data_IF_016132144838
#
_entry.id   IF_016132144838
#
_cell.length_a   1.000
_cell.length_b   1.000
_cell.length_c   1.000
_cell.angle_alpha   90.00
_cell.angle_beta   90.00
_cell.angle_gamma   90.00
#
_symmetry.space_group_name_H-M   'P 1'
#
loop_
_entity.id
_entity.type
_entity.pdbx_description
1 polymer ?
#
# COMPACT_ATOMS: atom_id res chain seq x y z
N UNK A 1 -2.00 -17.08 -11.51
CA UNK A 1 -1.64 -17.32 -10.19
C UNK A 1 -2.36 -16.36 -9.33
N UNK A 2 -2.77 -17.12 -8.00
CA UNK A 2 -3.71 -16.36 -6.75
C UNK A 2 -2.85 -16.55 -5.74
N UNK A 3 -2.92 -15.63 -5.02
CA UNK A 3 -2.17 -15.30 -3.53
C UNK A 3 -3.28 -14.26 -2.59
N UNK A 4 -3.96 -14.26 -1.58
CA UNK A 4 -4.19 -13.43 -0.74
C UNK A 4 -3.61 -13.21 0.26
N UNK A 5 -3.87 -12.17 0.79
CA UNK A 5 -3.17 -11.11 2.00
C UNK A 5 -3.79 -10.14 2.58
N UNK A 6 -3.13 -9.76 4.02
CA UNK A 6 -3.77 -8.67 4.88
C UNK A 6 -2.76 -7.39 4.17
N UNK A 7 -3.70 -6.32 4.30
CA UNK A 7 -2.81 -5.15 4.19
C UNK A 7 -3.40 -4.01 5.24
N UNK A 8 -2.21 -3.35 6.15
CA UNK A 8 -2.46 -2.40 7.24
C UNK A 8 -1.34 -1.11 6.99
N UNK A 9 0.30 -1.32 6.71
CA UNK A 9 1.11 -0.79 6.68
C UNK A 9 1.78 -1.40 4.90
N UNK A 10 0.89 -1.65 4.28
CA UNK A 10 1.70 -2.31 2.46
C UNK A 10 1.63 -3.61 2.80
N UNK A 11 1.26 -4.48 3.39
CA UNK A 11 1.71 -5.85 3.28
C UNK A 11 0.76 -6.45 1.87
N UNK A 12 0.41 -5.95 1.31
CA UNK A 12 -0.24 -6.08 0.12
C UNK A 12 0.79 -5.51 -1.10
N UNK A 13 1.09 -4.58 -0.84
CA UNK A 13 1.82 -3.50 -1.86
C UNK A 13 3.20 -3.89 -1.86
N UNK A 14 3.81 -3.69 -0.76
CA UNK A 14 5.54 -3.67 -0.47
C UNK A 14 5.78 -5.38 -1.26
N UNK A 15 5.24 -6.29 -0.66
CA UNK A 15 6.08 -7.75 -1.54
C UNK A 15 5.23 -7.42 -2.57
N UNK A 16 4.33 -6.93 -3.33
CA UNK A 16 3.93 -6.78 -4.50
C UNK A 16 4.93 -6.09 -5.25
N UNK A 17 5.49 -4.69 -5.11
CA UNK A 17 6.67 -4.15 -5.34
C UNK A 17 7.82 -5.20 -5.68
N UNK A 18 8.25 -5.61 -4.57
CA UNK A 18 9.39 -6.16 -4.35
C UNK A 18 9.37 -7.42 -5.41
N UNK A 19 8.65 -7.58 -5.47
CA UNK A 19 8.33 -9.66 -6.33
C UNK A 19 8.37 -8.91 -7.93
N UNK A 20 7.65 -7.96 -8.16
CA UNK A 20 7.09 -7.54 -9.43
C UNK A 20 5.90 -8.71 -9.77
N UNK A 21 4.97 -8.19 -8.16
CA UNK A 21 3.78 -8.81 -9.02
C UNK A 21 2.86 -7.54 -8.68
N UNK A 22 1.49 -7.70 -8.92
CA UNK A 22 0.21 -7.13 -8.80
C UNK A 22 -0.19 -7.56 -7.56
N UNK A 23 -0.46 -6.24 -6.39
CA UNK A 23 -0.92 -6.04 -5.13
C UNK A 23 -2.18 -5.13 -5.21
N UNK A 24 -3.69 -5.94 -4.60
CA UNK A 24 -4.76 -4.62 -4.44
C UNK A 24 -4.85 -4.39 -2.78
N UNK A 25 -4.46 -3.14 -2.03
CA UNK A 25 -5.44 -3.13 -1.20
C UNK A 25 -6.54 -2.34 -1.64
N UNK A 26 -7.63 -2.98 -0.99
CA UNK A 26 -9.05 -2.80 -1.42
C UNK A 26 -9.63 -1.31 -0.52
N UNK A 27 -10.94 -0.87 -0.53
CA UNK A 27 -11.24 0.31 -0.06
C UNK A 27 -11.43 -0.86 1.24
N UNK A 28 -11.54 -0.16 2.51
CA UNK A 28 -12.05 -0.81 3.87
C UNK A 28 -13.72 -1.60 3.70
N UNK A 29 -13.86 -2.63 3.65
CA UNK A 29 -15.43 -3.58 3.57
C UNK A 29 -15.54 -3.57 2.37
N UNK A 30 -14.76 -3.77 1.02
CA UNK A 30 -14.52 -4.17 0.39
C UNK A 30 -14.72 -5.87 0.19
N UNK A 31 -14.06 -6.40 0.68
CA UNK A 31 -13.77 -7.71 1.02
C UNK A 31 -13.63 -7.94 2.79
N UNK A 32 -14.44 -9.51 2.77
CA UNK A 32 -14.61 -9.46 4.54
C UNK A 32 -13.30 -9.80 5.12
N UNK A 33 -12.85 -9.84 6.60
CA UNK A 33 -11.58 -9.92 7.22
C UNK A 33 -12.23 -10.54 8.26
N UNK A 34 -13.00 -11.36 8.10
CA UNK A 34 -13.90 -12.51 9.01
C UNK A 34 -13.83 -12.29 10.29
N UNK A 35 -13.97 -12.79 10.97
CA UNK A 35 -13.74 -12.46 12.60
C UNK A 35 -12.38 -12.12 12.87
N UNK A 36 -12.32 -11.13 13.62
CA UNK A 36 -11.13 -10.32 13.98
C UNK A 36 -11.24 -9.42 15.22
N UNK A 37 -10.50 -9.02 16.07
CA UNK A 37 -10.70 -8.44 17.02
C UNK A 37 -10.72 -6.93 16.96
N UNK A 38 -10.31 -6.33 15.89
CA UNK A 38 -10.44 -5.01 15.50
C UNK A 38 -11.31 -4.86 14.36
N UNK A 39 -13.28 -5.43 14.59
CA UNK A 39 -14.21 -5.28 13.70
C UNK A 39 -14.61 -4.20 13.15
N UNK A 40 -14.11 -2.75 14.59
CA UNK A 40 -14.92 -1.87 13.65
C UNK A 40 -13.61 -0.52 13.40
N UNK A 41 -12.44 -0.96 13.15
CA UNK A 41 -11.06 -0.61 12.69
C UNK A 41 -11.24 -0.46 10.96
N UNK A 42 -11.31 0.32 10.17
CA UNK A 42 -10.65 0.51 9.06
C UNK A 42 -10.01 0.07 8.54
N UNK A 43 -8.27 -0.05 9.09
CA UNK A 43 -7.41 0.19 8.43
C UNK A 43 -6.75 -0.79 8.22
N UNK A 44 -6.61 -2.31 8.93
CA UNK A 44 -6.51 -3.52 7.99
C UNK A 44 -7.28 -3.84 7.38
N UNK A 45 -7.54 -4.77 6.07
CA UNK A 45 -8.19 -4.90 5.12
C UNK A 45 -7.33 -6.56 4.39
N UNK A 46 -8.49 -7.00 3.54
CA UNK A 46 -8.14 -8.24 2.98
C UNK A 46 -7.96 -7.94 1.65
N UNK A 47 -7.00 -8.56 1.19
CA UNK A 47 -7.27 -8.28 -0.80
C UNK A 47 -5.97 -9.15 -1.42
N UNK A 48 -6.55 -9.19 -2.84
CA UNK A 48 -5.86 -10.36 -3.42
C UNK A 48 -4.25 -9.54 -4.07
N UNK A 49 -3.48 -10.90 -4.50
CA UNK A 49 -2.41 -10.50 -5.04
C UNK A 49 -2.76 -11.54 -6.62
N UNK A 50 -1.86 -10.84 -7.41
CA UNK A 50 -1.02 -11.86 -8.60
C UNK A 50 -0.32 -11.76 -9.26
N UNK A 51 -0.27 -12.06 -10.66
CA UNK A 51 0.79 -11.77 -11.93
C UNK A 51 0.39 -10.61 -12.33
N UNK A 52 -0.85 -10.18 -12.77
CA UNK A 52 -1.60 -9.51 -13.48
C UNK A 52 -2.75 -8.78 -13.17
N UNK A 53 -2.68 -7.58 -13.38
CA UNK A 53 -4.26 -6.35 -13.04
C UNK A 53 -5.59 -7.64 -13.32
N UNK A 54 -5.58 -8.14 -14.44
CA UNK A 54 -6.70 -9.16 -14.96
C UNK A 54 -7.50 -10.15 -13.92
N UNK A 55 -5.95 -10.71 -13.57
CA UNK A 55 -6.19 -11.62 -12.61
C UNK A 55 -6.51 -11.66 -11.23
N UNK A 56 -5.87 -10.16 -10.72
CA UNK A 56 -6.40 -9.19 -9.19
C UNK A 56 -7.92 -9.48 -9.65
N UNK A 57 -8.15 -8.93 -10.51
CA UNK A 57 -9.93 -7.66 -10.72
C UNK A 57 -10.54 -9.44 -11.10
N UNK A 58 -10.52 -10.27 -11.52
CA UNK A 58 -10.89 -11.91 -11.37
C UNK A 58 -11.12 -12.59 -9.86
N UNK A 59 -10.09 -12.22 -8.96
CA UNK A 59 -10.00 -12.89 -8.10
C UNK A 59 -11.12 -11.74 -6.84
N UNK A 60 -10.99 -10.83 -7.18
CA UNK A 60 -11.70 -9.41 -6.36
C UNK A 60 -13.21 -9.58 -6.48
N UNK A 61 -13.51 -9.96 -7.53
CA UNK A 61 -14.42 -10.45 -7.66
C UNK A 61 -15.50 -11.16 -7.14
N UNK A 62 -14.74 -12.27 -6.56
CA UNK A 62 -14.64 -13.34 -5.85
C UNK A 62 -15.02 -13.44 -4.46
N UNK A 63 -14.10 -11.89 -3.81
CA UNK A 63 -13.96 -12.01 -2.81
C UNK A 63 -14.92 -10.76 -2.11
N UNK A 64 -15.39 -9.81 -2.93
CA UNK A 64 -16.29 -8.39 -2.59
C UNK A 64 -17.29 -9.33 -2.43
N UNK A 65 -18.47 -8.39 -1.43
CA UNK A 65 -19.48 -8.74 -1.22
C UNK A 65 -20.16 -8.34 0.49
N UNK A 66 -21.26 -8.36 0.70
CA UNK A 66 -21.45 -8.52 2.06
C UNK A 66 -21.27 -9.50 2.97
N UNK A 67 -21.36 -9.54 3.87
CA UNK A 67 -21.01 -10.46 4.87
C UNK A 67 -21.23 -10.45 6.40
N UNK A 68 -22.44 -10.94 7.00
CA UNK A 68 -23.10 -10.61 8.07
C UNK A 68 -21.81 -10.56 9.28
N UNK A 69 -20.74 -11.21 9.55
CA UNK A 69 -19.88 -11.39 10.02
C UNK A 69 -19.07 -10.15 10.18
N UNK A 70 -18.89 -9.17 9.39
CA UNK A 70 -18.07 -8.40 9.37
C UNK A 70 -18.87 -7.05 9.07
N UNK A 71 -18.85 -6.02 10.39
CA UNK A 71 -19.58 -4.99 9.60
C UNK A 71 -19.66 -3.89 8.78
N UNK A 72 -18.13 -3.81 8.66
CA UNK A 72 -17.99 -3.14 8.11
C UNK A 72 -17.84 -2.93 6.35
N UNK A 73 -18.39 -4.53 5.99
CA UNK A 73 -18.46 -4.94 4.27
C UNK A 73 -19.87 -4.21 3.97
N UNK A 74 -20.05 -4.46 2.47
CA UNK A 74 -20.40 -3.33 1.59
C UNK A 74 -20.62 -4.37 0.47
N UNK A 75 -21.92 -4.49 0.08
CA UNK A 75 -22.22 -5.04 -1.23
C UNK A 75 -21.37 -5.10 -2.10
N UNK A 76 -21.19 -5.92 -3.30
CA UNK A 76 -20.43 -6.48 -4.49
C UNK A 76 -20.75 -5.28 -5.14
N UNK A 77 -20.10 -4.66 -6.35
CA UNK A 77 -20.61 -3.84 -7.50
C UNK A 77 -21.48 -4.69 -8.36
N UNK A 78 -22.37 -4.06 -8.89
CA UNK A 78 -23.55 -4.94 -10.04
C UNK A 78 -22.73 -5.01 -11.41
N UNK A 79 -21.53 -4.18 -11.87
CA UNK A 79 -20.46 -4.47 -12.60
C UNK A 79 -19.56 -5.51 -11.91
N UNK A 80 -19.09 -6.04 -12.59
CA UNK A 80 -17.37 -6.98 -12.17
C UNK A 80 -16.66 -5.93 -12.01
N UNK A 81 -15.36 -6.12 -11.42
CA UNK A 81 -14.26 -6.03 -11.58
C UNK A 81 -13.65 -6.28 -12.85
N UNK A 82 -13.85 -7.71 -13.23
CA UNK A 82 -13.40 -8.03 -14.04
C UNK A 82 -14.12 -7.21 -16.14
N UNK A 83 -15.51 -7.29 -16.03
CA UNK A 83 -15.88 -6.45 -16.76
C UNK A 83 -15.09 -5.11 -17.14
N UNK A 84 -15.24 -4.42 -16.07
CA UNK A 84 -14.69 -3.34 -15.76
C UNK A 84 -13.35 -3.11 -16.41
N UNK A 85 -12.11 -3.54 -15.92
CA UNK A 85 -10.70 -4.18 -16.92
C UNK A 85 -11.03 -4.56 -18.09
N UNK A 86 -12.49 -5.39 -18.66
CA UNK A 86 -12.36 -5.35 -20.37
C UNK A 86 -12.67 -4.04 -21.07
N UNK A 87 -13.35 -3.57 -20.16
CA UNK A 87 -13.75 -2.07 -20.94
C UNK A 87 -13.03 -0.77 -20.53
N UNK A 88 -12.09 -1.46 -19.57
CA UNK A 88 -11.22 -0.51 -19.39
C UNK A 88 -11.20 1.02 -20.08
N UNK A 89 -10.69 2.31 -19.60
CA UNK A 89 -10.49 3.80 -20.15
C UNK A 89 -9.62 4.29 -19.04
N UNK A 90 -9.07 5.18 -19.57
CA UNK A 90 -7.40 5.46 -19.05
C UNK A 90 -7.71 7.02 -18.19
N UNK A 91 -7.04 7.08 -17.33
CA UNK A 91 -7.77 8.19 -16.52
C UNK A 91 -6.94 9.49 -17.13
N UNK A 92 -7.85 10.36 -17.09
CA UNK A 92 -7.45 12.23 -17.58
C UNK A 92 -6.22 12.55 -16.41
N UNK A 93 -6.67 12.76 -15.77
CA UNK A 93 -5.72 13.79 -14.84
C UNK A 93 -4.75 12.33 -13.57
N UNK A 94 -3.61 12.07 -13.56
CA UNK A 94 -2.70 11.71 -12.76
C UNK A 94 -1.62 13.00 -11.68
N UNK A 95 -2.02 13.16 -11.02
CA UNK A 95 -0.77 13.31 -9.66
C UNK A 95 -0.07 12.36 -9.61
N UNK A 96 1.33 12.71 -9.38
CA UNK A 96 2.71 12.08 -9.18
C UNK A 96 2.94 12.54 -7.98
N UNK A 97 3.62 12.01 -6.91
CA UNK A 97 4.21 12.18 -5.75
C UNK A 97 5.26 11.34 -5.52
N UNK A 98 6.84 11.88 -5.51
CA UNK A 98 8.06 11.36 -5.36
C UNK A 98 7.92 10.82 -3.49
N UNK A 99 7.24 11.40 -3.03
CA UNK A 99 7.25 10.88 -1.20
C UNK A 99 5.82 11.65 -0.99
N UNK A 100 4.97 11.29 0.29
CA UNK A 100 4.54 11.31 0.95
C UNK A 100 4.55 12.09 2.43
N UNK A 101 4.82 13.42 3.09
CA UNK A 101 5.28 13.67 3.64
C UNK A 101 7.15 13.94 3.69
N UNK A 102 7.25 13.47 4.99
CA UNK A 102 9.34 13.29 4.88
C UNK A 102 9.29 11.92 4.84
N UNK A 103 8.56 11.28 4.66
CA UNK A 103 9.08 9.59 4.53
C UNK A 103 10.33 9.18 3.17
N UNK A 104 11.36 9.14 3.92
CA UNK A 104 12.19 8.77 3.18
C UNK A 104 12.35 7.84 1.83
N UNK A 105 12.34 8.19 0.80
CA UNK A 105 12.31 7.31 -0.54
C UNK A 105 13.71 7.26 -1.43
N UNK A 106 14.26 5.90 -1.83
CA UNK A 106 15.36 5.88 -2.35
C UNK A 106 15.67 6.85 -3.76
N UNK A 107 16.69 7.13 -3.74
CA UNK A 107 17.11 8.08 -4.98
C UNK A 107 16.76 7.50 -6.29
N UNK A 108 17.20 6.26 -7.03
CA UNK A 108 17.02 5.66 -7.77
C UNK A 108 15.45 4.98 -7.87
N UNK A 109 14.77 4.64 -7.02
CA UNK A 109 13.56 4.30 -6.94
C UNK A 109 12.50 5.67 -7.39
N UNK A 110 12.82 7.02 -6.69
CA UNK A 110 12.03 7.94 -7.07
C UNK A 110 12.41 8.55 -8.76
N UNK A 111 13.68 8.16 -9.05
CA UNK A 111 14.03 8.54 -10.64
C UNK A 111 13.48 7.46 -12.08
N UNK A 112 13.30 5.89 -11.38
CA UNK A 112 12.32 4.97 -12.16
C UNK A 112 10.85 5.15 -12.04
N UNK A 113 10.21 5.71 -10.89
CA UNK A 113 8.68 5.98 -10.56
C UNK A 113 8.41 7.39 -11.62
N UNK A 114 9.54 8.32 -11.69
CA UNK A 114 9.16 9.19 -12.50
C UNK A 114 9.49 8.95 -13.71
N UNK A 115 10.08 7.84 -14.45
CA UNK A 115 10.56 7.51 -15.40
C UNK A 115 8.87 6.84 -16.11
N UNK A 116 8.53 6.32 -15.26
CA UNK A 116 7.57 5.54 -15.38
C UNK A 116 6.04 6.10 -15.50
N UNK A 117 6.31 7.49 -14.99
CA UNK A 117 5.06 8.12 -15.20
C UNK A 117 4.54 8.41 -16.83
N UNK A 118 5.94 8.03 -17.54
CA UNK A 118 5.40 8.66 -19.07
C UNK A 118 4.66 7.21 -20.03
N UNK A 119 4.81 6.52 -19.17
CA UNK A 119 3.30 5.00 -19.67
C UNK A 119 1.95 5.98 -19.68
N UNK A 120 1.71 6.74 -18.10
CA UNK A 120 0.74 7.33 -18.39
C UNK A 120 0.18 8.47 -19.37
N UNK A 121 1.30 9.44 -19.58
CA UNK A 121 1.20 9.95 -21.02
C UNK A 121 1.20 9.75 -22.20
N UNK A 122 1.71 8.31 -22.16
CA UNK A 122 1.50 7.97 -23.51
C UNK A 122 0.07 7.24 -24.03
N UNK A 123 -0.59 6.86 -22.82
CA UNK A 123 -2.44 6.65 -22.80
C UNK A 123 -2.78 7.94 -22.68
N UNK A 124 -1.97 9.10 -23.18
CA UNK A 124 -2.85 10.32 -23.27
C UNK A 124 -3.27 11.31 -21.47
N UNK A 125 -2.95 10.29 -20.82
CA UNK A 125 -3.25 11.16 -19.15
C UNK A 125 -2.17 12.55 -18.81
N UNK A 126 -3.09 13.66 -18.64
CA UNK A 126 -2.31 14.98 -17.89
C UNK A 126 -1.41 14.19 -16.72
N UNK A 127 0.01 14.08 -16.54
CA UNK A 127 0.37 13.89 -15.15
C UNK A 127 0.90 15.21 -14.84
N UNK A 128 0.85 15.56 -13.49
CA UNK A 128 1.32 16.82 -12.90
C UNK A 128 2.16 16.25 -11.69
N UNK A 129 3.07 16.77 -11.35
CA UNK A 129 4.30 16.43 -10.75
C UNK A 129 3.66 17.38 -9.43
N UNK A 130 3.56 16.59 -8.27
CA UNK A 130 2.67 17.43 -6.61
C UNK A 130 3.48 17.58 -5.45
N UNK A 131 3.57 18.21 -4.90
CA UNK A 131 3.83 17.69 -3.35
C UNK A 131 2.67 17.60 -2.51
N UNK A 132 2.83 16.29 -1.56
CA UNK A 132 1.78 15.83 -0.65
C UNK A 132 2.88 16.04 0.63
N UNK A 133 2.35 17.38 1.33
CA UNK A 133 3.00 17.66 2.62
C UNK A 133 1.66 17.54 3.79
N UNK A 134 2.05 16.24 4.33
CA UNK A 134 1.58 15.54 5.66
C UNK A 134 1.78 16.01 6.81
N UNK A 135 1.68 16.61 8.12
CA UNK A 135 2.65 16.54 9.10
C UNK A 135 1.64 15.08 10.05
N UNK A 136 2.96 14.79 10.53
CA UNK A 136 2.68 14.03 11.91
C UNK A 136 2.05 12.59 10.95
N UNK A 137 2.60 11.96 9.82
CA UNK A 137 1.63 10.83 9.31
C UNK A 137 1.86 9.40 10.03
N UNK A 138 3.34 9.66 10.07
CA UNK A 138 4.14 8.50 10.81
C UNK A 138 3.24 8.82 12.12
N UNK A 139 3.45 9.42 13.04
CA UNK A 139 3.10 9.38 14.78
C UNK A 139 1.61 9.16 14.61
N UNK A 140 0.62 9.41 13.23
CA UNK A 140 -0.62 9.24 13.70
C UNK A 140 -1.01 7.68 13.12
N UNK A 141 0.09 7.56 12.06
CA UNK A 141 0.03 5.77 12.12
C UNK A 141 0.72 4.98 12.95
N UNK A 142 1.51 5.37 13.70
CA UNK A 142 2.13 4.64 14.60
C UNK A 142 0.73 4.59 16.31
N UNK A 143 0.08 5.45 16.31
CA UNK A 143 -0.58 5.67 17.57
C UNK A 143 -1.76 4.74 16.80
N UNK A 144 -2.69 4.86 16.20
CA UNK A 144 -3.63 3.67 15.17
C UNK A 144 -3.12 2.54 15.60
N UNK A 145 -2.08 1.90 15.17
CA UNK A 145 -1.15 0.55 14.95
C UNK A 145 -1.17 0.08 15.96
N UNK A 146 -0.51 0.65 16.57
CA UNK A 146 -0.19 0.35 18.21
C UNK A 146 -1.50 0.11 19.11
N UNK A 147 -2.29 0.97 19.15
CA UNK A 147 -3.88 0.41 19.49
C UNK A 147 -4.11 -0.86 19.11
N UNK A 148 -3.82 -1.06 17.62
CA UNK A 148 -4.37 -2.49 17.22
C UNK A 148 -3.72 -3.70 17.82
N UNK A 149 -2.30 -3.66 17.93
CA UNK A 149 -1.09 -4.46 18.62
C UNK A 149 -1.59 -4.88 19.95
N UNK A 150 -1.97 -3.79 20.49
CA UNK A 150 -2.52 -4.30 22.11
C UNK A 150 -3.87 -4.77 22.18
N UNK A 151 -5.03 -4.35 21.24
CA UNK A 151 -6.00 -5.09 20.99
C UNK A 151 -5.77 -6.45 20.86
N UNK A 152 -4.75 -7.21 19.70
CA UNK A 152 -4.72 -8.56 18.88
C UNK A 152 -3.50 -9.47 20.11
N UNK A 153 -2.75 -8.39 20.56
CA UNK A 153 -1.13 -9.43 21.47
C UNK A 153 -0.70 -9.31 23.23
N UNK A 154 -1.73 -8.19 23.55
CA UNK A 154 -1.23 -7.95 25.05
C UNK A 154 -1.66 -9.17 25.74
N UNK A 155 -2.80 -9.64 25.77
CA UNK A 155 -2.76 -11.57 26.54
C UNK A 155 -2.09 -12.27 25.80
N UNK A 156 -1.61 -12.44 24.76
CA UNK A 156 -0.67 -13.25 23.97
C UNK A 156 1.06 -12.70 25.08
N UNK A 157 1.33 -11.41 24.82
CA UNK A 157 2.61 -11.03 25.80
C UNK A 157 2.73 -11.86 27.27
N UNK A 158 1.61 -11.71 27.46
CA UNK A 158 0.94 -12.32 29.27
C UNK A 158 2.01 -13.23 29.77
N UNK A 159 1.10 -14.11 28.23
CA UNK A 159 1.60 -15.90 28.37
C UNK A 159 2.66 -16.21 27.51
N UNK A 160 3.31 -15.88 26.28
CA UNK A 160 3.68 -16.49 25.74
C UNK A 160 5.43 -15.41 25.23
N UNK A 161 5.47 -13.99 25.65
CA UNK A 161 6.46 -13.31 25.31
C UNK A 161 7.52 -13.74 24.78
N UNK A 162 8.42 -14.34 25.49
CA UNK A 162 9.47 -15.21 25.11
C UNK A 162 9.48 -16.01 23.47
N UNK A 163 8.46 -16.30 22.96
CA UNK A 163 8.31 -16.89 21.43
C UNK A 163 7.77 -15.65 20.81
N UNK A 164 7.50 -14.39 21.05
CA UNK A 164 6.82 -13.43 20.23
C UNK A 164 8.06 -12.30 20.02
N UNK A 165 7.95 -12.45 18.67
CA UNK A 165 9.02 -11.28 17.83
C UNK A 165 9.11 -9.73 18.51
N UNK A 166 10.64 -9.36 18.87
CA UNK A 166 10.51 -8.13 19.51
C UNK A 166 9.65 -6.97 18.70
N UNK A 167 9.49 -7.31 17.48
CA UNK A 167 8.97 -5.63 16.69
C UNK A 167 6.83 -5.96 17.11
N UNK A 168 6.76 -6.87 17.35
CA UNK A 168 5.44 -7.27 18.51
C UNK A 168 5.26 -6.83 19.54
N UNK A 169 6.32 -7.09 20.25
CA UNK A 169 6.60 -6.56 21.18
C UNK A 169 6.62 -5.08 21.86
N UNK A 170 7.31 -4.46 20.66
CA UNK A 170 7.93 -2.95 20.83
C UNK A 170 6.53 -2.39 20.37
N UNK A 171 5.28 -2.80 19.21
CA UNK A 171 4.20 -2.02 19.14
C UNK A 171 3.26 -2.12 20.12
N UNK A 172 3.34 -3.40 20.37
CA UNK A 172 2.21 -3.77 21.84
C UNK A 172 2.76 -2.66 23.26
N UNK A 173 3.99 -2.51 23.33
CA UNK A 173 4.66 -1.36 24.22
C UNK A 173 4.20 -0.08 24.31
N UNK A 174 4.24 -0.01 23.20
CA UNK A 174 4.41 1.37 22.44
C UNK A 174 2.27 1.88 22.56
N UNK A 175 1.62 0.74 22.40
CA UNK A 175 0.25 1.13 22.51
C UNK A 175 -0.20 0.95 23.80
N UNK A 176 0.56 0.17 24.73
CA UNK A 176 -0.22 0.37 26.33
C UNK A 176 1.09 2.22 27.13
N UNK A 177 1.52 2.51 26.19
CA UNK A 177 2.10 3.72 26.70
C UNK A 177 1.46 4.86 26.39
N UNK A 178 0.06 5.07 25.41
CA UNK A 178 -0.57 5.75 24.75
C UNK A 178 -1.57 5.90 25.59
N UNK A 179 -1.81 7.73 26.17
CA UNK A 179 -2.74 8.08 26.46
C UNK A 179 -4.07 8.28 25.47
N UNK A 180 -5.46 8.17 26.28
CA UNK A 180 -6.73 8.52 25.29
C UNK A 180 -6.31 9.74 24.81
N UNK A 181 -5.76 10.69 24.92
CA UNK A 181 -5.58 12.03 24.87
C UNK A 181 -4.66 11.61 22.77
N UNK A 182 -3.83 10.67 23.17
CA UNK A 182 -2.82 10.66 22.01
C UNK A 182 -3.72 9.78 20.66
N UNK A 183 -4.21 9.31 21.31
CA UNK A 183 -5.60 8.16 20.48
C UNK A 183 -6.30 9.32 19.92
N UNK A 184 -6.64 10.22 20.44
CA UNK A 184 -7.53 11.55 19.98
C UNK A 184 -6.65 12.03 19.19
N UNK A 185 -5.65 12.50 19.19
CA UNK A 185 -4.51 13.42 18.16
C UNK A 185 -4.60 12.79 17.24
N UNK A 186 -4.01 11.17 17.28
CA UNK A 186 -4.20 10.68 15.72
C UNK A 186 -5.51 10.53 15.60
N UNK A 187 -6.97 10.54 15.60
CA UNK A 187 -8.10 10.43 14.90
C UNK A 187 -8.07 11.78 14.36
N UNK A 188 -7.85 12.84 14.75
CA UNK A 188 -8.16 14.19 14.48
C UNK A 188 -7.04 13.94 12.83
N UNK A 189 -5.10 14.13 13.18
CA UNK A 189 -4.50 13.21 12.15
C UNK A 189 -5.33 13.10 10.99
N UNK A 190 -5.89 11.69 11.28
CA UNK A 190 -6.36 10.86 10.33
C UNK A 190 -7.69 11.38 9.63
N UNK A 191 -8.78 12.39 9.83
CA UNK A 191 -9.44 13.09 9.23
C UNK A 191 -8.71 14.25 8.65
N UNK A 192 -7.69 14.81 9.41
CA UNK A 192 -7.40 16.06 8.08
C UNK A 192 -6.28 15.61 6.71
N UNK A 193 -5.82 14.39 7.30
CA UNK A 193 -4.88 13.18 5.90
C UNK A 193 -6.24 13.28 4.97
N UNK A 194 -7.52 12.49 5.58
CA UNK A 194 -8.52 11.45 4.28
C UNK A 194 -8.91 13.47 3.81
N UNK A 195 -9.34 14.61 4.31
CA UNK A 195 -9.83 15.71 3.53
C UNK A 195 -8.93 15.96 2.60
N UNK A 196 -7.54 16.11 3.26
CA UNK A 196 -6.60 16.32 1.86
C UNK A 196 -6.41 15.30 0.61
N UNK A 197 -6.53 14.12 0.95
CA UNK A 197 -6.63 13.45 -0.06
C UNK A 197 -8.16 13.48 -1.33
N UNK A 198 -9.18 13.82 -0.38
CA UNK A 198 -10.14 14.31 -0.78
C UNK A 198 -10.34 14.97 -2.11
N UNK A 199 -9.77 16.54 -1.32
CA UNK A 199 -9.25 17.77 -1.94
C UNK A 199 -8.24 17.42 -3.33
N UNK A 200 -7.40 16.23 -3.25
CA UNK A 200 -6.91 15.89 -3.90
C UNK A 200 -7.19 15.07 -5.29
N UNK A 201 -8.14 13.74 -4.62
CA UNK A 201 -9.72 13.66 -5.57
C UNK A 201 -10.44 14.30 -5.98
N UNK A 202 -10.59 15.61 -5.79
CA UNK A 202 -11.81 16.37 -6.63
C UNK A 202 -11.15 16.62 -7.93
N UNK A 203 -9.65 16.95 -8.11
CA UNK A 203 -8.99 17.58 -9.18
C UNK A 203 -7.86 16.18 -9.97
N UNK A 204 -7.77 15.44 -9.08
CA UNK A 204 -6.71 14.15 -9.78
C UNK A 204 -7.69 12.72 -10.02
N UNK A 205 -8.35 11.86 -11.04
CA UNK A 205 -8.19 10.80 -11.30
C UNK A 205 -7.54 9.85 -10.70
N UNK A 206 -6.13 9.67 -10.02
CA UNK A 206 -4.99 8.89 -9.10
C UNK A 206 -4.35 9.34 -8.70
N UNK A 207 -3.51 9.21 -7.12
CA UNK A 207 -2.65 9.50 -6.89
C UNK A 207 -1.30 8.48 -7.30
N UNK A 208 -0.62 8.60 -7.77
CA UNK A 208 0.19 8.00 -7.88
C UNK A 208 2.17 8.39 -6.92
N UNK A 209 2.60 7.14 -6.55
CA UNK A 209 3.66 7.26 -5.10
C UNK A 209 4.48 6.43 -5.48
N UNK A 210 5.84 6.01 -5.33
CA UNK A 210 6.44 4.68 -5.01
C UNK A 210 5.99 3.82 -4.86
N UNK A 211 6.26 2.41 -4.93
CA UNK A 211 5.17 1.37 -3.98
C UNK A 211 5.95 1.02 -3.18
N UNK A 212 6.91 1.19 -2.75
CA UNK A 212 8.04 1.22 -1.88
C UNK A 212 8.60 1.99 -1.23
N UNK A 213 9.31 2.33 -0.23
CA UNK A 213 10.38 3.46 0.18
C UNK A 213 12.64 2.90 -0.37
N UNK A 214 12.06 1.86 -1.03
CA UNK A 214 13.49 1.53 -1.16
C UNK A 214 13.29 0.03 -1.93
N UNK A 215 14.13 -0.64 -2.82
CA UNK A 215 13.81 -1.90 -3.57
C UNK A 215 14.21 -2.79 -2.52
N UNK A 216 14.01 -4.35 -3.22
CA UNK A 216 14.38 -5.08 -2.01
C UNK A 216 15.46 -5.27 -1.26
N UNK A 217 15.64 -5.55 -0.03
CA UNK A 217 16.57 -5.42 1.02
C UNK A 217 17.18 -6.92 1.39
N UNK A 218 18.63 -6.87 1.76
CA UNK A 218 19.13 -8.35 2.44
C UNK A 218 18.08 -8.85 3.28
N UNK A 219 17.71 -10.11 3.23
CA UNK A 219 16.86 -11.24 3.76
C UNK A 219 16.55 -11.07 5.38
N UNK A 220 18.40 -11.40 5.38
CA UNK A 220 18.68 -11.33 7.08
C UNK A 220 18.51 -10.03 7.89
N UNK A 221 18.26 -8.71 7.43
CA UNK A 221 17.76 -8.03 7.99
C UNK A 221 16.08 -7.67 7.72
N UNK A 222 15.39 -7.03 9.56
CA UNK A 222 14.25 -7.02 9.71
C UNK A 222 13.80 -6.02 9.03
N UNK A 223 14.49 -5.35 8.58
CA UNK A 223 13.96 -3.94 7.81
C UNK A 223 15.08 -2.96 7.54
N UNK A 224 15.01 -2.53 6.41
CA UNK A 224 16.03 -1.34 5.80
C UNK A 224 16.60 -0.56 7.33
N UNK A 225 17.92 -0.15 7.14
CA UNK A 225 18.54 0.61 8.85
C UNK A 225 18.84 1.93 8.04
N UNK A 226 18.88 2.16 6.56
CA UNK A 226 18.72 3.61 6.16
C UNK A 226 18.06 3.47 4.78
N UNK A 227 17.27 4.88 4.26
CA UNK A 227 17.06 5.00 2.83
C UNK A 227 17.83 6.27 2.68
N UNK A 228 18.00 6.55 1.59
CA UNK A 228 18.78 7.47 1.16
C UNK A 228 19.59 8.49 2.06
N UNK A 229 20.47 7.81 2.68
CA UNK A 229 21.43 8.01 3.45
C UNK A 229 20.43 8.54 4.91
N UNK A 230 19.29 8.54 4.80
CA UNK A 230 18.95 8.96 6.27
C UNK A 230 18.52 7.67 6.87
N UNK A 231 18.80 7.52 8.78
CA UNK A 231 19.27 6.55 9.20
C UNK A 231 17.29 6.03 9.86
N UNK A 232 16.53 5.20 9.49
CA UNK A 232 15.52 4.39 9.84
C UNK A 232 15.51 4.53 11.76
N UNK A 233 14.64 5.33 12.48
CA UNK A 233 14.71 5.41 13.87
C UNK A 233 13.99 3.66 14.11
N UNK A 234 13.47 3.02 13.41
CA UNK A 234 12.16 1.78 14.03
C UNK A 234 11.69 1.39 12.52
N UNK A 235 11.57 0.20 12.62
CA UNK A 235 11.33 -0.73 11.63
C UNK A 235 10.07 -0.45 10.82
N UNK A 236 9.01 0.59 11.47
CA UNK A 236 7.79 1.00 10.73
C UNK A 236 8.00 1.89 9.72
N UNK A 237 9.60 2.95 9.55
CA UNK A 237 9.49 3.95 9.09
C UNK A 237 9.77 4.03 7.54
N UNK A 238 10.49 2.60 7.16
CA UNK A 238 10.42 1.83 5.69
C UNK A 238 8.66 1.92 5.31
N UNK A 239 7.27 2.23 6.08
CA UNK A 239 6.24 2.02 5.71
C UNK A 239 5.58 3.46 5.54
N UNK A 240 5.64 4.25 5.97
CA UNK A 240 4.67 5.58 5.75
C UNK A 240 4.51 5.84 4.55
N UNK A 241 4.78 5.93 3.28
CA UNK A 241 4.21 6.25 2.34
C UNK A 241 3.77 5.48 2.35
N UNK A 242 3.60 3.87 2.39
CA UNK A 242 2.13 2.83 2.20
C UNK A 242 0.92 2.86 3.67
N UNK A 243 1.76 3.86 4.49
CA UNK A 243 0.76 3.95 5.65
C UNK A 243 0.24 5.01 5.87
N UNK A 244 -0.09 6.16 4.74
CA UNK A 244 -0.73 7.48 4.48
C UNK A 244 -1.86 6.92 3.54
N UNK A 245 -1.78 6.14 2.55
CA UNK A 245 -2.94 5.79 1.94
C UNK A 245 -3.69 4.92 2.76
N UNK A 246 -3.51 3.90 3.74
CA UNK A 246 -3.76 3.06 4.56
C UNK A 246 -4.56 4.16 5.39
N UNK A 247 -4.26 5.05 6.05
CA UNK A 247 -5.24 5.85 6.49
C UNK A 247 -6.38 6.84 5.97
N UNK A 248 -6.08 6.74 4.64
CA UNK A 248 -7.26 7.81 3.56
C UNK A 248 -8.45 6.66 3.39
N UNK A 249 -8.27 5.20 3.57
CA UNK A 249 -9.52 4.53 3.39
C UNK A 249 -9.26 4.57 2.24
N UNK A 250 -7.91 4.71 0.76
CA UNK A 250 -8.12 4.70 -0.56
C UNK A 250 -7.65 3.24 -0.77
N UNK A 251 -8.25 2.62 -1.75
CA UNK A 251 -7.46 1.55 -2.63
C UNK A 251 -6.26 2.13 -3.32
N UNK A 252 -5.55 0.77 -3.39
CA UNK A 252 -4.42 0.96 -4.18
C UNK A 252 -3.88 -0.04 -4.61
N UNK A 253 -3.20 0.16 -6.11
CA UNK A 253 -2.39 -0.91 -6.42
C UNK A 253 -1.20 -0.87 -6.45
N UNK A 254 0.10 -1.94 -6.48
CA UNK A 254 1.01 -2.30 -6.35
C UNK A 254 1.44 -2.45 -7.98
N UNK A 255 2.20 -1.87 -8.87
CA UNK A 255 1.76 -2.16 -10.49
C UNK A 255 3.81 -2.05 -10.52
N UNK A 256 4.53 -2.41 -11.21
CA UNK A 256 5.74 -3.25 -11.72
C UNK A 256 5.87 -1.94 -12.80
N UNK A 257 6.66 -1.42 -11.88
CA UNK A 257 7.35 0.14 -12.76
C UNK A 257 8.98 0.23 -13.58
N UNK A 258 9.52 -0.95 -13.45
CA UNK A 258 11.13 -0.97 -14.08
C UNK A 258 12.16 -1.87 -12.49
N UNK A 259 13.38 -2.00 -12.80
CA UNK A 259 14.50 -2.60 -12.60
C UNK A 259 15.41 -1.52 -12.06
N UNK A 260 16.00 -1.83 -10.91
CA UNK A 260 17.12 -0.90 -10.27
C UNK A 260 18.42 -1.35 -11.31
N UNK A 261 19.71 -1.05 -10.96
CA UNK A 261 20.75 -0.96 -11.22
C UNK A 261 21.48 -2.45 -11.27
N UNK A 262 20.82 -3.11 -9.81
CA UNK A 262 21.07 -4.41 -9.17
C UNK A 262 20.06 -5.66 -10.19
N UNK A 263 19.26 -5.27 -11.09
CA UNK A 263 17.89 -5.82 -11.34
C UNK A 263 16.62 -6.29 -10.38
N UNK A 264 16.82 -5.68 -9.05
CA UNK A 264 15.49 -5.88 -8.47
C UNK A 264 14.22 -4.90 -8.54
N UNK A 265 13.62 -5.64 -8.73
CA UNK A 265 11.69 -5.17 -8.93
C UNK A 265 11.39 -3.83 -8.00
N UNK A 266 11.35 -2.63 -9.10
CA UNK A 266 11.02 -1.32 -8.30
C UNK A 266 9.12 -1.61 -9.09
N UNK A 267 8.27 -0.82 -8.21
CA UNK A 267 6.88 -0.42 -8.76
C UNK A 267 6.21 0.42 -8.02
N UNK A 268 5.21 1.29 -8.73
CA UNK A 268 4.36 2.49 -8.36
C UNK A 268 3.40 1.84 -7.28
N UNK A 269 2.87 2.83 -6.51
CA UNK A 269 2.13 2.62 -5.81
C UNK A 269 0.71 3.62 -6.71
N UNK A 270 -0.18 3.05 -7.25
CA UNK A 270 -1.54 3.96 -7.81
C UNK A 270 -2.64 4.02 -6.86
N UNK A 271 -3.30 5.24 -6.52
CA UNK A 271 -3.78 5.27 -5.26
C UNK A 271 -5.36 6.03 -6.22
N UNK A 272 -6.67 5.17 -5.85
CA UNK A 272 -8.03 5.50 -5.91
C UNK A 272 -8.82 6.52 -4.88
N UNK A 273 -9.43 6.87 -5.53
CA UNK A 273 -10.67 7.37 -4.33
C UNK A 273 -11.17 6.41 -3.98
N UNK A 274 -11.68 6.39 -2.67
CA UNK A 274 -12.24 5.52 -1.30
C UNK A 274 -13.51 5.09 -2.39
N UNK A 275 -13.80 3.51 -2.04
CA UNK A 275 -14.85 2.89 -3.19
C UNK A 275 -14.39 2.69 -4.45
N UNK A 276 -13.08 3.33 -5.35
CA UNK A 276 -12.69 3.62 -6.55
C UNK A 276 -12.32 2.32 -7.63
N UNK A 277 -12.29 0.91 -6.69
CA UNK A 277 -11.70 -0.03 -7.37
C UNK A 277 -11.72 -0.69 -8.49
N UNK A 278 -12.87 -0.04 -9.09
CA UNK A 278 -12.87 -0.26 -10.40
C UNK A 278 -12.34 0.20 -11.76
N UNK A 279 -12.62 1.96 -11.13
CA UNK A 279 -11.73 2.87 -12.07
C UNK A 279 -9.81 2.42 -12.01
N UNK A 280 -9.78 2.49 -10.80
CA UNK A 280 -8.07 1.99 -10.21
C UNK A 280 -7.43 0.89 -11.12
N UNK A 281 -8.66 -0.79 -10.97
CA UNK A 281 -8.14 -1.55 -12.19
C UNK A 281 -8.06 -1.29 -13.21
N UNK A 282 -9.18 -0.38 -14.12
CA UNK A 282 -9.29 0.10 -14.98
C UNK A 282 -7.90 0.29 -15.91
N UNK A 283 -7.12 1.78 -15.15
CA UNK A 283 -6.28 2.38 -15.43
C UNK A 283 -5.07 1.30 -14.93
N UNK A 284 -4.83 0.48 -13.91
CA UNK A 284 -3.91 -0.03 -13.59
C UNK A 284 -3.70 -0.85 -14.91
N UNK A 285 -4.55 -1.94 -15.66
CA UNK A 285 -4.64 -2.81 -16.50
C UNK A 285 -4.14 -1.92 -17.99
N UNK A 286 -4.48 -0.51 -18.04
CA UNK A 286 -4.38 0.11 -19.29
C UNK A 286 -2.45 0.30 -18.60
N UNK A 287 -2.40 0.94 -17.79
CA UNK A 287 -0.68 1.04 -17.23
C UNK A 287 0.55 -0.15 -17.91
N UNK A 288 -0.25 -1.39 -17.09
CA UNK A 288 0.37 -3.03 -17.35
C UNK A 288 0.77 -3.02 -19.04
N UNK A 289 -0.20 -3.07 -19.23
CA UNK A 289 -0.55 -3.39 -21.07
C UNK A 289 0.95 -2.47 -21.83
N UNK A 290 0.55 -0.98 -21.78
CA UNK A 290 1.42 -0.60 -21.98
C UNK A 290 3.12 -0.39 -21.67
N UNK A 291 3.06 -0.53 -20.40
CA UNK A 291 4.51 -0.86 -19.61
C UNK A 291 5.17 -1.77 -20.39
N UNK A 292 4.65 -3.24 -20.75
CA UNK A 292 5.33 -4.22 -21.50
C UNK A 292 6.25 -4.67 -20.42
N UNK A 293 6.10 -4.69 -19.12
CA UNK A 293 6.79 -5.10 -17.66
C UNK A 293 6.63 -6.35 -17.52
N UNK A 294 5.07 -7.03 -18.16
CA UNK A 294 4.17 -7.98 -17.61
C UNK A 294 5.21 -9.69 -17.96
N UNK A 295 5.99 -9.56 -19.31
CA UNK A 295 6.90 -10.51 -19.24
C UNK A 295 8.51 -10.58 -19.25
N UNK A 296 8.43 -9.71 -18.53
CA UNK A 296 9.88 -9.41 -17.53
C UNK A 296 9.91 -9.74 -16.46
N UNK A 297 8.66 -9.71 -15.48
CA UNK A 297 8.84 -10.82 -13.91
C UNK A 297 9.03 -12.07 -14.14
N UNK A 298 9.76 -12.29 -13.39
CA UNK A 298 10.87 -13.45 -12.58
C UNK A 298 9.35 -14.50 -12.65
N UNK A 299 9.44 -15.53 -12.78
CA UNK A 299 8.33 -16.69 -12.64
C UNK A 299 9.26 -17.65 -11.51
N UNK A 300 10.23 -17.63 -11.57
CA UNK A 300 11.30 -18.42 -10.42
C UNK A 300 11.59 -17.31 -9.58
N UNK A 301 12.76 -17.40 -8.66
CA UNK A 301 13.29 -16.77 -7.68
C UNK A 301 14.40 -16.93 -8.43
N UNK A 302 15.34 -15.64 -8.66
CA UNK A 302 16.23 -15.38 -9.52
C UNK A 302 17.51 -14.91 -7.77
N UNK A 303 18.91 -15.29 -7.95
CA UNK A 303 19.77 -15.04 -7.22
C UNK A 303 20.07 -13.63 -7.51
N UNK A 304 20.02 -12.70 -6.08
CA UNK A 304 20.83 -11.48 -6.55
C UNK A 304 21.79 -11.30 -5.90
N UNK A 305 22.40 -9.98 -5.75
CA UNK A 305 23.23 -9.24 -4.99
C UNK A 305 22.91 -8.22 -3.79
N UNK A 306 23.36 -9.16 -3.02
CA UNK A 306 22.95 -7.77 -1.87
C UNK A 306 23.94 -7.06 -2.22
N UNK A 307 22.96 -5.33 -2.17
CA UNK A 307 24.00 -4.31 -2.70
C UNK A 307 24.86 -3.94 -0.96
N UNK A 308 25.84 -3.33 -0.79
CA UNK A 308 26.45 -2.81 -0.07
C UNK A 308 25.36 -1.74 0.90
N UNK A 309 25.56 -1.91 1.99
CA UNK A 309 24.40 -0.91 2.96
C UNK A 309 25.73 0.60 2.00
N UNK A 310 24.91 1.42 2.16
CA UNK A 310 25.33 3.01 1.67
C UNK A 310 24.63 3.72 2.63
#
# INVERSE_FOLDING_TARGET
WLAHGSDHGGSLRRPATYCSVVGLRPSPGRVTRGLVNTMFSPLSVQGPMARNVPDVALFLDTMAGHCPADPLTFDAPSTSFSATVREAKAPARVAYAETIGQSPVDRETRDICRAGMKTFEAMCAEVEEISIDIAAVEDTFLALRSQQFVIDRELQLQSHGNQIKPDIIWNTELGLKQSTSDLARAERGRAALYQQFMDLFAQYDLIVTPGANTPAFDVDLRHPVAIDGIKLEHYMAASTLTAAVTMCASPALSLPCGFDQFGRPIGLQVVGRPRGEAALLAAGALYEAASGLSDLVPIDPRPGVVPPLG
#
